data_IF_219974341172
#
_entry.id   IF_219974341172
#
_cell.length_a   1.000
_cell.length_b   1.000
_cell.length_c   1.000
_cell.angle_alpha   90.00
_cell.angle_beta   90.00
_cell.angle_gamma   90.00
#
_symmetry.space_group_name_H-M   'P 1'
#
loop_
_entity.id
_entity.type
_entity.pdbx_description
1 polymer ?
#
# COMPACT_ATOMS: atom_id res chain seq x y z
N UNK A 1 -11.10 -35.51 -18.87
CA UNK A 1 -9.67 -34.87 -18.70
C UNK A 1 -9.70 -34.31 -17.11
N UNK A 2 -8.80 -35.18 -16.49
CA UNK A 2 -8.33 -34.97 -15.22
C UNK A 2 -7.41 -33.57 -15.32
N UNK A 3 -8.04 -32.50 -14.26
CA UNK A 3 -7.28 -31.19 -14.07
C UNK A 3 -5.53 -31.84 -13.61
N UNK A 4 -4.88 -31.70 -14.22
CA UNK A 4 -3.19 -31.19 -13.91
C UNK A 4 -3.10 -30.91 -12.47
N UNK A 5 -2.31 -31.66 -11.96
CA UNK A 5 -2.06 -31.06 -10.60
C UNK A 5 -1.71 -30.00 -10.53
N UNK A 6 -1.17 -28.85 -11.11
CA UNK A 6 -1.11 -27.54 -10.92
C UNK A 6 -2.01 -27.17 -11.40
N UNK A 7 -3.24 -27.47 -12.22
CA UNK A 7 -4.23 -26.47 -12.01
C UNK A 7 -5.01 -26.51 -10.65
N UNK A 8 -5.29 -27.84 -9.87
CA UNK A 8 -5.74 -28.21 -9.00
C UNK A 8 -4.80 -27.10 -7.90
N UNK A 9 -4.15 -27.18 -7.84
CA UNK A 9 -3.55 -26.18 -6.98
C UNK A 9 -3.91 -25.33 -7.14
N UNK A 10 -3.91 -24.32 -8.28
CA UNK A 10 -4.00 -23.13 -8.31
C UNK A 10 -5.12 -22.70 -7.97
N UNK A 11 -6.52 -23.43 -8.26
CA UNK A 11 -8.08 -23.41 -8.12
C UNK A 11 -8.06 -23.13 -6.68
N UNK A 12 -7.52 -24.10 -5.52
CA UNK A 12 -7.53 -24.20 -4.49
C UNK A 12 -6.87 -23.33 -3.93
N UNK A 13 -5.76 -22.50 -4.23
CA UNK A 13 -5.38 -21.30 -3.65
C UNK A 13 -5.85 -20.15 -4.09
N UNK A 14 -6.83 -19.83 -5.11
CA UNK A 14 -7.87 -18.93 -5.52
C UNK A 14 -8.71 -18.69 -4.60
N UNK A 15 -9.66 -19.79 -4.26
CA UNK A 15 -10.96 -19.88 -3.24
C UNK A 15 -9.99 -19.62 -2.30
N UNK A 16 -8.84 -20.11 -1.60
CA UNK A 16 -8.43 -20.00 0.05
C UNK A 16 -8.20 -18.36 -0.32
N UNK A 17 -7.77 -17.64 -1.26
CA UNK A 17 -7.65 -16.16 -1.16
C UNK A 17 -8.54 -15.29 -1.24
N UNK A 18 -9.69 -15.92 -1.78
CA UNK A 18 -11.40 -14.80 -1.44
C UNK A 18 -11.54 -15.28 0.17
N UNK A 19 -11.40 -16.65 0.46
CA UNK A 19 -11.78 -16.71 2.05
C UNK A 19 -10.71 -16.25 3.04
N UNK A 20 -9.26 -15.72 2.64
CA UNK A 20 -8.84 -14.98 3.42
C UNK A 20 -8.96 -13.07 3.29
N UNK A 21 -9.27 -12.94 2.09
CA UNK A 21 -9.70 -11.47 2.01
C UNK A 21 -10.71 -11.67 2.60
N UNK A 22 -12.07 -11.85 2.48
CA UNK A 22 -13.53 -11.88 3.57
C UNK A 22 -13.03 -12.18 4.53
N UNK A 23 -12.48 -12.97 5.22
CA UNK A 23 -11.90 -12.71 6.84
C UNK A 23 -10.90 -11.71 7.14
N UNK A 24 -10.09 -11.25 6.44
CA UNK A 24 -9.77 -10.11 6.40
C UNK A 24 -10.38 -8.92 6.88
N UNK A 25 -11.11 -8.48 5.72
CA UNK A 25 -12.14 -7.71 5.51
C UNK A 25 -12.91 -7.47 6.77
N UNK A 26 -13.80 -8.85 7.11
CA UNK A 26 -14.17 -9.22 8.48
C UNK A 26 -13.99 -8.48 9.71
N UNK A 27 -12.63 -9.12 9.98
CA UNK A 27 -11.86 -8.90 11.10
C UNK A 27 -11.71 -7.00 11.07
N UNK A 28 -11.15 -6.40 10.06
CA UNK A 28 -10.89 -4.96 10.39
C UNK A 28 -12.01 -4.16 10.37
N UNK A 29 -13.41 -4.50 9.55
CA UNK A 29 -14.70 -3.87 9.49
C UNK A 29 -15.00 -4.24 11.17
N UNK A 30 -15.42 -5.69 12.07
CA UNK A 30 -15.48 -5.35 12.95
C UNK A 30 -14.77 -4.94 14.36
N UNK A 31 -13.17 -4.96 13.99
CA UNK A 31 -12.51 -3.65 14.71
C UNK A 31 -12.85 -2.40 14.53
N UNK A 32 -12.93 -1.64 13.66
CA UNK A 32 -13.68 -0.31 13.22
C UNK A 32 -15.23 -0.34 13.53
N UNK A 33 -16.13 -1.01 13.34
CA UNK A 33 -17.41 -0.89 14.06
C UNK A 33 -17.58 -1.43 15.23
N UNK A 34 -17.08 -2.16 16.08
CA UNK A 34 -17.15 -2.28 17.50
C UNK A 34 -16.04 -1.87 18.00
N UNK A 35 -16.46 -1.14 18.98
CA UNK A 35 -14.66 -0.67 19.56
C UNK A 35 -13.89 -1.98 20.52
N UNK A 36 -13.08 -2.49 19.70
CA UNK A 36 -12.52 -3.66 20.46
C UNK A 36 -11.75 -3.35 21.21
N UNK A 37 -11.80 -3.41 22.32
CA UNK A 37 -11.56 -2.97 23.57
C UNK A 37 -11.58 -2.00 24.15
N UNK A 38 -12.46 -1.05 23.69
CA UNK A 38 -13.50 0.27 23.92
C UNK A 38 -12.95 0.84 23.07
N UNK A 39 -12.42 0.88 22.20
CA UNK A 39 -11.52 2.03 21.19
C UNK A 39 -11.41 1.63 19.86
N UNK A 40 -11.60 2.71 18.94
CA UNK A 40 -11.07 2.36 17.04
C UNK A 40 -9.42 2.67 17.14
N UNK A 41 -9.46 2.36 15.61
CA UNK A 41 -7.88 2.42 15.42
C UNK A 41 -7.25 3.46 15.28
N UNK A 42 -8.46 4.34 15.00
CA UNK A 42 -8.06 5.72 15.20
C UNK A 42 -7.15 6.40 16.46
N UNK A 43 -8.30 6.09 17.58
CA UNK A 43 -8.47 6.44 18.75
C UNK A 43 -6.85 6.05 19.42
N UNK A 44 -6.75 4.69 19.23
CA UNK A 44 -5.16 4.08 19.02
C UNK A 44 -4.05 4.87 18.75
N UNK A 45 -3.94 5.39 17.95
CA UNK A 45 -3.29 6.25 17.14
C UNK A 45 -3.38 7.45 17.89
N UNK A 46 -4.35 8.14 18.49
CA UNK A 46 -4.24 9.45 19.37
C UNK A 46 -3.54 9.31 20.61
N UNK A 47 -3.65 8.10 21.35
CA UNK A 47 -3.74 7.85 22.80
C UNK A 47 -1.66 7.23 22.57
N UNK A 48 -1.29 7.00 21.25
CA UNK A 48 0.75 7.59 21.53
C UNK A 48 1.05 8.81 20.39
N UNK A 49 0.78 9.93 21.36
CA UNK A 49 1.12 11.23 21.08
C UNK A 49 2.35 11.35 20.36
N UNK A 50 2.43 11.60 18.89
CA UNK A 50 3.55 12.08 18.04
C UNK A 50 2.90 12.83 16.61
N UNK A 51 3.95 13.94 16.52
CA UNK A 51 3.86 14.64 15.54
C UNK A 51 3.60 14.12 13.99
N UNK A 52 3.77 12.59 13.77
CA UNK A 52 3.68 11.78 12.75
C UNK A 52 2.50 11.25 12.58
N UNK A 53 1.44 11.09 13.56
CA UNK A 53 0.35 10.15 13.60
C UNK A 53 -1.01 11.66 12.30
N UNK A 54 -1.05 11.30 11.49
CA UNK A 54 -2.25 12.16 10.77
C UNK A 54 -3.70 12.12 11.06
N UNK A 55 -4.09 12.83 10.47
CA UNK A 55 -5.55 13.10 11.01
C UNK A 55 -6.49 11.82 10.63
N UNK A 56 -7.62 11.68 11.84
CA UNK A 56 -8.17 10.01 11.71
C UNK A 56 -8.91 10.15 10.44
N UNK A 57 -9.65 10.89 9.20
CA UNK A 57 -9.73 11.22 7.83
C UNK A 57 -8.82 9.94 6.84
N UNK A 58 -7.77 10.42 7.08
CA UNK A 58 -6.66 9.49 6.55
C UNK A 58 -6.82 7.92 6.31
N UNK A 59 -7.27 7.59 7.41
CA UNK A 59 -7.54 6.09 7.57
C UNK A 59 -8.47 5.80 6.36
N UNK A 60 -9.40 6.68 6.15
CA UNK A 60 -10.45 5.89 5.17
C UNK A 60 -9.96 5.61 3.46
N UNK A 61 -8.05 5.61 3.46
CA UNK A 61 -7.59 4.61 2.80
C UNK A 61 -7.88 3.22 2.41
N UNK A 62 -8.32 2.98 3.71
CA UNK A 62 -8.29 1.47 3.91
C UNK A 62 -9.68 0.61 3.07
N UNK A 63 -10.23 1.71 3.12
CA UNK A 63 -11.86 1.99 2.45
C UNK A 63 -11.47 1.42 0.29
N UNK A 64 -10.28 2.27 0.23
CA UNK A 64 -10.07 2.15 -1.07
C UNK A 64 -8.85 0.71 -1.19
N UNK A 65 -8.52 0.30 -0.50
CA UNK A 65 -7.47 -0.74 -0.43
C UNK A 65 -8.35 -2.14 -0.53
N UNK A 66 -9.55 -2.63 0.32
CA UNK A 66 -10.30 -3.24 0.20
C UNK A 66 -11.05 -3.48 -1.11
N UNK A 67 -11.72 -2.14 -1.57
CA UNK A 67 -12.26 -2.22 -2.68
C UNK A 67 -11.35 -2.43 -3.71
N UNK A 68 -9.82 -2.50 -3.51
CA UNK A 68 -8.85 -2.90 -4.86
C UNK A 68 -8.60 -4.25 -4.85
N UNK A 69 -8.52 -4.58 -3.56
CA UNK A 69 -8.18 -5.91 -2.98
C UNK A 69 -9.36 -6.70 -3.62
N UNK A 70 -10.50 -6.64 -3.42
CA UNK A 70 -11.55 -7.32 -3.70
C UNK A 70 -11.68 -7.51 -5.51
N UNK A 71 -11.24 -6.33 -6.13
CA UNK A 71 -10.65 -6.82 -7.67
C UNK A 71 -9.42 -8.14 -7.90
N UNK A 72 -8.36 -7.76 -7.27
CA UNK A 72 -7.89 -8.79 -7.09
C UNK A 72 -8.16 -10.28 -7.07
N UNK A 73 -8.53 -10.14 -5.73
CA UNK A 73 -9.19 -11.67 -5.72
C UNK A 73 -10.19 -12.10 -6.37
N UNK A 74 -11.17 -10.96 -7.46
CA UNK A 74 -12.13 -11.42 -8.32
C UNK A 74 -10.74 -11.89 -9.37
N UNK A 75 -9.70 -11.53 -9.68
CA UNK A 75 -8.92 -11.59 -10.89
C UNK A 75 -8.33 -13.28 -10.33
N UNK A 76 -7.68 -13.40 -9.32
CA UNK A 76 -7.39 -14.28 -9.50
C UNK A 76 -8.28 -15.84 -9.55
N UNK A 77 -9.45 -16.00 -8.76
CA UNK A 77 -10.58 -16.95 -9.33
C UNK A 77 -10.87 -16.54 -10.95
N UNK A 78 -11.01 -15.52 -11.59
CA UNK A 78 -11.19 -15.80 -13.00
C UNK A 78 -10.30 -16.10 -14.00
N UNK A 79 -8.47 -16.37 -13.14
CA UNK A 79 -7.94 -16.73 -13.73
C UNK A 79 -7.54 -18.32 -13.65
N UNK A 80 -7.99 -18.58 -12.27
CA UNK A 80 -8.18 -20.18 -11.69
C UNK A 80 -9.06 -20.78 -12.29
N UNK A 81 -10.04 -20.36 -12.65
CA UNK A 81 -11.42 -21.40 -13.03
C UNK A 81 -11.45 -20.78 -15.06
N UNK A 82 -10.77 -19.69 -15.13
CA UNK A 82 -11.22 -19.00 -16.42
C UNK A 82 -11.06 -20.87 -17.72
N UNK A 83 -11.51 -20.47 -19.41
CA UNK A 83 -11.74 -21.68 -19.76
C UNK A 83 -10.07 -21.32 -20.43
N UNK A 84 -9.41 -20.41 -20.66
CA UNK A 84 -7.60 -20.34 -21.10
C UNK A 84 -7.12 -20.62 -20.36
N UNK A 85 -5.90 -21.87 -19.99
CA UNK A 85 -5.55 -21.72 -18.58
C UNK A 85 -4.58 -20.25 -18.84
N UNK A 86 -4.38 -20.34 -17.57
CA UNK A 86 -3.10 -18.62 -17.67
C UNK A 86 -2.15 -19.48 -17.72
N UNK A 87 -0.98 -18.82 -18.98
CA UNK A 87 -0.11 -18.33 -19.45
C UNK A 87 1.28 -18.63 -18.27
N UNK A 88 2.02 -18.31 -18.51
CA UNK A 88 3.23 -18.59 -17.52
C UNK A 88 3.25 -17.25 -16.97
N UNK A 89 2.45 -16.19 -17.51
CA UNK A 89 2.88 -14.56 -16.86
C UNK A 89 1.32 -14.81 -16.12
N UNK A 90 0.43 -15.76 -15.68
CA UNK A 90 -1.02 -16.17 -14.71
C UNK A 90 -0.56 -15.65 -13.56
N UNK A 91 -1.68 -15.43 -12.61
CA UNK A 91 -1.83 -15.69 -11.30
C UNK A 91 -1.50 -17.11 -11.07
N UNK A 92 -0.75 -17.79 -9.77
CA UNK A 92 0.17 -18.52 -9.35
C UNK A 92 -0.60 -19.47 -8.18
N UNK A 93 -0.25 -20.11 -7.24
CA UNK A 93 -0.21 -20.45 -5.90
C UNK A 93 0.49 -19.80 -5.29
N UNK A 94 1.51 -19.62 -6.03
CA UNK A 94 2.54 -18.93 -5.07
C UNK A 94 2.28 -17.55 -4.66
N UNK A 95 1.31 -16.67 -5.45
CA UNK A 95 0.93 -15.45 -5.44
C UNK A 95 -0.24 -15.67 -4.14
N UNK A 96 -1.32 -17.05 -4.35
CA UNK A 96 -2.30 -17.31 -3.20
C UNK A 96 -1.83 -17.39 -2.13
N UNK A 97 -0.17 -18.10 -2.34
CA UNK A 97 -0.24 -18.22 -0.38
C UNK A 97 0.43 -16.93 -0.05
N UNK A 98 1.40 -15.94 -1.04
CA UNK A 98 2.00 -15.20 -0.23
C UNK A 98 0.32 -14.23 0.42
N UNK A 99 -0.50 -13.95 -0.90
CA UNK A 99 -1.99 -13.10 -0.09
C UNK A 99 -2.44 -13.78 1.13
N UNK A 100 -2.68 -15.17 1.17
CA UNK A 100 -3.26 -15.50 2.43
C UNK A 100 -2.32 -15.24 3.86
N UNK A 101 -1.10 -15.22 3.48
CA UNK A 101 -0.13 -14.99 4.65
C UNK A 101 -0.32 -13.34 4.79
N UNK A 102 -0.14 -12.63 3.69
CA UNK A 102 -0.67 -11.28 3.92
C UNK A 102 -1.88 -11.03 4.74
N UNK A 103 -2.73 -11.59 4.40
CA UNK A 103 -4.31 -11.10 4.88
C UNK A 103 -4.35 -11.68 6.43
N UNK A 104 -3.89 -13.10 6.77
CA UNK A 104 -3.78 -13.58 8.10
C UNK A 104 -2.44 -12.19 9.12
N UNK A 105 -1.64 -12.07 8.36
CA UNK A 105 -0.87 -10.85 9.24
C UNK A 105 -1.10 -9.90 9.47
N UNK A 106 -2.59 -8.96 8.81
CA UNK A 106 -3.08 -8.32 8.78
C UNK A 106 -4.13 -7.88 9.87
N UNK A 107 -4.58 -9.07 9.86
CA UNK A 107 -5.77 -9.61 10.50
C UNK A 107 -4.80 -9.89 11.71
N UNK A 108 -4.05 -10.28 12.40
CA UNK A 108 -3.40 -10.22 13.49
C UNK A 108 -2.90 -9.04 13.68
N UNK A 109 -2.55 -8.12 13.06
CA UNK A 109 -1.77 -6.64 12.97
C UNK A 109 -3.00 -5.61 13.89
N UNK A 110 -4.74 -6.23 13.55
CA UNK A 110 -5.24 -5.55 13.68
C UNK A 110 -5.68 -5.00 15.10
N UNK A 111 -5.66 -6.91 15.40
CA UNK A 111 -5.67 -7.20 17.05
C UNK A 111 -4.54 -7.03 18.06
N UNK A 112 -3.10 -7.39 17.48
CA UNK A 112 -1.97 -6.70 18.58
C UNK A 112 -2.26 -5.50 18.53
N UNK A 113 -3.07 -4.60 17.69
CA UNK A 113 -2.55 -3.05 17.70
C UNK A 113 -4.10 -2.86 18.68
N UNK A 114 -4.89 -3.18 18.62
CA UNK A 114 -6.15 -2.78 20.08
C UNK A 114 -6.05 -3.46 21.33
N UNK A 115 -5.26 -4.49 20.98
CA UNK A 115 -4.96 -4.53 22.52
C UNK A 115 -3.26 -4.24 22.93
N UNK A 116 -2.90 -3.06 22.62
CA UNK A 116 -1.85 -2.18 22.93
C UNK A 116 -0.59 -2.81 23.04
N UNK A 117 -0.21 -3.95 22.25
CA UNK A 117 0.61 -4.56 21.88
C UNK A 117 2.14 -4.46 20.46
N UNK A 118 2.20 -2.80 20.89
CA UNK A 118 3.03 -2.18 19.72
C UNK A 118 4.26 -2.81 19.44
N UNK A 119 5.25 -3.40 20.47
CA UNK A 119 6.63 -4.45 20.04
C UNK A 119 6.04 -4.99 19.12
N UNK A 120 4.60 -6.07 19.30
CA UNK A 120 4.36 -7.34 18.41
C UNK A 120 3.61 -6.70 17.07
N UNK A 121 2.79 -5.70 16.78
CA UNK A 121 1.88 -5.32 15.95
C UNK A 121 3.16 -4.36 14.83
N UNK A 122 4.43 -4.19 15.60
CA UNK A 122 5.26 -3.62 14.48
C UNK A 122 6.04 -4.84 13.58
N UNK A 123 6.23 -6.08 14.53
CA UNK A 123 7.19 -6.82 13.74
C UNK A 123 6.18 -7.93 13.06
N UNK A 124 4.19 -8.00 12.96
CA UNK A 124 3.38 -8.22 12.26
C UNK A 124 3.33 -6.86 11.26
N UNK A 125 3.63 -6.02 11.48
CA UNK A 125 3.59 -5.23 10.18
C UNK A 125 4.98 -5.11 9.40
N UNK A 126 5.83 -5.93 9.57
CA UNK A 126 7.17 -6.02 8.70
C UNK A 126 6.72 -7.55 8.12
N UNK A 127 6.22 -8.67 8.49
CA UNK A 127 5.55 -9.13 8.04
C UNK A 127 4.70 -9.00 6.83
N UNK A 128 3.90 -8.08 6.99
CA UNK A 128 2.72 -7.46 6.22
C UNK A 128 3.75 -6.89 4.70
N UNK A 129 4.53 -5.74 5.22
CA UNK A 129 5.41 -5.41 4.34
C UNK A 129 6.26 -6.10 3.14
N UNK A 130 6.92 -7.03 3.80
CA UNK A 130 7.83 -8.33 3.41
C UNK A 130 6.92 -8.78 2.29
N UNK A 131 6.04 -9.56 3.04
CA UNK A 131 5.00 -10.32 1.82
C UNK A 131 4.56 -9.18 0.48
N UNK A 132 3.59 -8.55 0.89
CA UNK A 132 3.08 -7.25 0.35
C UNK A 132 5.03 -7.13 -1.01
N UNK A 133 5.79 -6.93 -0.73
CA UNK A 133 6.58 -6.42 -1.28
C UNK A 133 7.57 -8.02 -2.06
N UNK A 134 6.86 -9.05 -1.44
CA UNK A 134 7.38 -10.23 -2.75
C UNK A 134 6.14 -10.86 -3.83
N UNK A 135 4.60 -10.20 -3.52
CA UNK A 135 3.72 -10.10 -4.48
C UNK A 135 3.95 -9.15 -5.64
N UNK A 136 4.35 -8.02 -5.04
CA UNK A 136 4.32 -6.95 -5.93
C UNK A 136 5.71 -7.40 -6.95
N UNK A 137 6.52 -8.12 -6.47
CA UNK A 137 7.57 -7.97 -7.33
C UNK A 137 7.64 -9.40 -8.04
N UNK A 138 6.78 -10.34 -7.62
CA UNK A 138 6.55 -11.98 -8.61
C UNK A 138 5.42 -11.17 -9.62
N UNK A 139 4.41 -10.59 -9.23
CA UNK A 139 3.42 -9.23 -10.61
C UNK A 139 4.59 -8.66 -11.74
N UNK A 140 5.26 -7.79 -10.86
CA UNK A 140 6.57 -7.07 -11.76
C UNK A 140 6.82 -7.80 -12.98
N UNK A 141 7.47 -9.23 -12.41
CA UNK A 141 8.45 -9.98 -12.87
C UNK A 141 7.44 -10.51 -14.06
N UNK A 142 6.08 -11.47 -13.97
CA UNK A 142 4.91 -11.85 -15.27
C UNK A 142 4.39 -10.61 -15.83
N UNK A 143 4.30 -9.47 -15.11
CA UNK A 143 4.10 -8.44 -16.18
C UNK A 143 4.65 -7.53 -16.71
N UNK A 144 5.96 -7.28 -16.50
CA UNK A 144 6.77 -6.41 -16.88
C UNK A 144 7.30 -5.53 -16.41
N UNK A 145 8.07 -4.59 -16.23
CA UNK A 145 8.19 -3.61 -15.42
C UNK A 145 7.26 -2.04 -16.38
N UNK A 146 6.18 -1.39 -15.36
CA UNK A 146 5.51 -0.70 -16.61
C UNK A 146 4.38 -0.23 -15.35
N UNK A 147 3.59 0.74 -14.58
CA UNK A 147 2.35 1.20 -13.66
C UNK A 147 1.71 0.98 -15.04
N UNK A 148 0.12 0.94 -14.00
CA UNK A 148 -0.58 1.16 -14.80
C UNK A 148 -1.34 2.23 -15.66
N UNK A 149 -0.41 3.29 -15.99
CA UNK A 149 -0.15 4.24 -16.56
C UNK A 149 0.46 4.12 -17.65
N UNK A 150 1.46 3.02 -17.67
CA UNK A 150 1.97 3.11 -18.86
C UNK A 150 1.19 2.76 -20.18
N UNK A 151 0.80 3.85 -21.35
CA UNK A 151 0.71 3.15 -22.37
C UNK A 151 0.86 1.91 -22.65
N UNK A 152 0.73 0.66 -22.97
CA UNK A 152 0.77 -0.12 -23.37
C UNK A 152 0.35 0.03 -24.67
N UNK A 153 1.67 -0.15 -25.56
CA UNK A 153 0.91 0.05 -27.24
C UNK A 153 -0.48 0.29 -27.49
N UNK A 154 -0.84 1.41 -28.48
CA UNK A 154 -2.09 1.86 -28.61
C UNK A 154 -3.64 0.29 -29.22
N UNK A 155 -2.74 -0.37 -29.03
CA UNK A 155 -3.59 -1.56 -29.35
C UNK A 155 -4.00 -2.64 -28.68
N UNK A 156 -3.59 -2.48 -27.23
CA UNK A 156 -4.09 -3.81 -26.74
C UNK A 156 -5.05 -4.15 -25.75
N UNK A 157 -5.93 -5.00 -25.98
CA UNK A 157 -7.28 -5.09 -26.00
C UNK A 157 -7.86 -4.48 -24.35
N UNK A 158 -8.65 -4.27 -23.66
CA UNK A 158 -9.44 -3.29 -22.86
C UNK A 158 -9.28 -4.35 -21.71
N UNK A 159 -9.40 -5.70 -22.25
CA UNK A 159 -9.60 -6.81 -20.84
C UNK A 159 -8.08 -7.24 -20.29
N UNK A 160 -6.64 -6.79 -21.23
CA UNK A 160 -5.36 -6.78 -20.96
C UNK A 160 -5.45 -5.88 -19.60
N UNK A 161 -6.16 -4.34 -20.12
CA UNK A 161 -5.83 -3.29 -19.43
C UNK A 161 -6.28 -3.11 -17.76
N UNK A 162 -7.74 -4.14 -17.90
CA UNK A 162 -8.11 -4.13 -16.67
C UNK A 162 -7.61 -5.52 -15.91
N UNK A 163 -7.19 -6.50 -17.11
CA UNK A 163 -6.24 -7.57 -15.97
C UNK A 163 -4.80 -7.04 -15.28
N UNK A 164 -4.11 -6.27 -16.31
CA UNK A 164 -3.30 -5.63 -15.54
C UNK A 164 -3.32 -4.32 -14.33
N UNK A 165 -4.61 -3.62 -14.84
CA UNK A 165 -4.73 -3.06 -13.51
C UNK A 165 -5.47 -3.59 -12.09
N UNK A 166 -5.94 -4.53 -12.36
CA UNK A 166 -6.75 -5.07 -10.99
C UNK A 166 -5.53 -6.24 -10.47
N UNK A 167 -4.49 -6.35 -10.97
CA UNK A 167 -3.59 -7.07 -10.42
C UNK A 167 -2.35 -6.72 -10.23
N UNK A 168 -1.80 -5.20 -10.45
CA UNK A 168 -1.21 -4.14 -9.91
C UNK A 168 -1.33 -3.02 -8.88
N UNK A 169 -2.21 -2.37 -9.31
CA UNK A 169 -2.86 -1.16 -8.73
C UNK A 169 -3.27 -1.70 -6.78
N UNK A 170 -4.13 -2.97 -6.97
CA UNK A 170 -4.17 -2.97 -5.52
C UNK A 170 -3.11 -2.94 -4.26
N UNK A 171 -2.22 -4.16 -4.80
CA UNK A 171 -0.74 -4.07 -4.11
C UNK A 171 -0.09 -3.00 -4.09
N UNK A 172 0.08 -1.96 -5.04
CA UNK A 172 1.29 -0.74 -4.85
C UNK A 172 0.36 0.40 -4.42
N UNK A 173 -1.24 0.67 -4.65
CA UNK A 173 -1.71 1.43 -2.54
C UNK A 173 -1.44 0.80 -1.75
N UNK A 174 -2.12 -0.87 -1.65
CA UNK A 174 -1.99 -1.17 -0.31
C UNK A 174 -0.06 -0.77 0.09
N UNK A 175 0.84 -1.13 -0.46
CA UNK A 175 2.21 -1.23 -0.47
C UNK A 175 2.69 0.00 0.37
N UNK A 176 1.80 1.05 -0.96
CA UNK A 176 2.03 2.68 -0.20
C UNK A 176 1.42 3.33 1.16
N UNK A 177 0.69 2.41 1.63
CA UNK A 177 -0.11 2.71 2.83
C UNK A 177 0.43 2.07 3.78
N UNK A 178 1.44 0.80 3.86
CA UNK A 178 1.99 -0.20 4.29
C UNK A 178 2.94 0.61 5.23
N UNK A 179 4.02 1.56 3.90
CA UNK A 179 5.48 2.17 4.23
C UNK A 179 5.18 3.15 4.88
N UNK A 180 3.64 3.96 5.07
CA UNK A 180 3.67 4.68 5.79
C UNK A 180 3.37 4.43 7.37
N UNK A 181 2.32 3.25 7.20
CA UNK A 181 1.36 2.70 8.50
C UNK A 181 3.20 1.64 9.25
N UNK A 182 4.24 1.40 8.63
CA UNK A 182 5.37 1.06 8.96
C UNK A 182 6.03 1.96 9.56
N UNK A 183 6.55 2.91 9.29
CA UNK A 183 7.11 3.73 9.79
C UNK A 183 6.34 4.85 11.37
N UNK A 184 4.54 4.70 10.92
CA UNK A 184 3.72 4.90 12.06
C UNK A 184 3.75 3.95 13.68
N UNK A 185 4.08 2.69 13.30
CA UNK A 185 4.55 1.99 13.97
C UNK A 185 5.36 2.17 14.92
N UNK A 186 6.57 2.40 13.78
CA UNK A 186 8.10 2.76 14.87
C UNK A 186 7.69 4.00 15.25
N UNK A 187 7.34 5.07 14.98
CA UNK A 187 7.03 6.29 16.13
C UNK A 187 6.22 5.96 17.33
N UNK A 188 5.08 4.91 17.40
CA UNK A 188 4.06 4.63 18.06
C UNK A 188 5.09 3.59 19.22
N UNK A 189 5.89 2.90 18.78
CA UNK A 189 6.80 2.18 19.18
C UNK A 189 7.65 2.96 20.45
N UNK A 190 8.54 3.81 19.88
CA UNK A 190 9.35 4.62 19.91
C UNK A 190 8.92 6.05 21.39
N UNK A 191 7.45 6.04 21.23
CA UNK A 191 6.50 6.83 22.48
C UNK A 191 6.46 5.94 23.20
N UNK A 192 5.71 4.08 23.16
CA UNK A 192 5.47 3.52 23.72
C UNK A 192 6.47 3.49 24.97
N UNK A 193 7.88 3.40 24.45
CA UNK A 193 9.26 2.66 25.29
C UNK A 193 9.78 4.23 25.82
N UNK A 194 8.90 5.65 26.32
CA UNK A 194 9.37 6.89 25.91
C UNK A 194 11.35 6.70 25.91
N UNK A 195 10.89 6.52 24.53
CA UNK A 195 12.60 7.00 23.76
C UNK A 195 13.06 8.35 23.67
N UNK A 196 13.65 8.91 24.39
CA UNK A 196 14.06 10.15 24.80
C UNK A 196 14.53 11.13 23.71
N UNK A 197 14.75 10.91 22.34
CA UNK A 197 15.23 11.22 21.05
C UNK A 197 16.56 11.40 21.55
N UNK A 198 17.17 11.09 21.69
CA UNK A 198 19.05 11.79 22.00
C UNK A 198 18.91 13.10 22.82
N UNK A 199 17.85 13.40 23.36
CA UNK A 199 17.84 14.95 23.77
C UNK A 199 17.52 15.96 22.58
N UNK A 200 17.25 15.38 21.40
CA UNK A 200 16.67 16.24 20.36
C UNK A 200 15.07 16.44 20.43
N UNK A 201 14.72 17.77 20.11
CA UNK A 201 13.64 18.43 20.05
C UNK A 201 12.26 17.30 18.45
N UNK A 202 11.14 17.09 19.53
CA UNK A 202 10.34 15.92 18.77
C UNK A 202 9.82 16.30 16.67
N UNK A 203 9.86 17.62 16.47
CA UNK A 203 9.96 18.43 15.73
C UNK A 203 11.00 18.09 14.43
N UNK A 204 12.44 17.85 15.05
CA UNK A 204 13.57 17.38 14.51
C UNK A 204 13.54 15.85 13.77
N UNK A 205 13.23 14.90 14.56
CA UNK A 205 12.57 13.43 14.02
C UNK A 205 11.41 13.20 13.70
N UNK A 206 10.71 14.01 13.25
CA UNK A 206 9.75 13.92 12.67
C UNK A 206 9.98 14.46 11.23
N UNK A 207 10.00 15.44 11.09
CA UNK A 207 10.91 15.95 10.08
C UNK A 207 11.74 14.79 9.45
N UNK A 208 12.72 14.67 9.88
CA UNK A 208 13.53 12.52 9.45
C UNK A 208 12.56 11.87 8.94
N UNK A 209 11.70 11.84 9.73
CA UNK A 209 10.97 10.59 9.46
C UNK A 209 10.24 10.80 8.03
N UNK A 210 9.63 12.11 8.02
CA UNK A 210 9.25 12.46 6.56
C UNK A 210 9.65 12.50 5.27
N UNK A 211 11.07 12.74 5.66
CA UNK A 211 12.26 12.84 4.81
C UNK A 211 12.42 11.40 4.02
N UNK A 212 12.38 10.54 5.10
CA UNK A 212 12.58 8.74 5.15
C UNK A 212 11.71 8.52 4.05
N UNK A 213 10.18 9.09 4.23
CA UNK A 213 9.19 8.72 3.60
C UNK A 213 9.03 8.97 2.41
N UNK A 214 9.57 10.19 2.24
CA UNK A 214 9.49 11.14 1.13
C UNK A 214 10.55 10.22 0.19
N UNK A 215 11.66 10.03 0.59
CA UNK A 215 13.07 9.13 -0.30
C UNK A 215 12.15 7.86 -0.68
N UNK A 216 11.17 6.78 0.04
CA UNK A 216 10.58 5.60 -0.05
C UNK A 216 9.43 5.86 -1.70
N UNK A 217 9.01 7.04 -0.85
CA UNK A 217 7.72 7.22 -2.23
C UNK A 217 8.93 7.84 -3.83
N UNK A 218 9.56 8.95 -3.65
CA UNK A 218 10.60 8.97 -4.96
C UNK A 218 11.26 7.64 -4.98
N UNK A 219 11.47 6.99 -4.89
CA UNK A 219 12.10 5.33 -5.02
C UNK A 219 10.62 4.63 -5.55
N UNK A 220 10.04 4.97 -5.23
CA UNK A 220 8.39 4.07 -6.23
C UNK A 220 8.07 5.29 -7.27
N UNK A 221 8.13 6.50 -7.56
CA UNK A 221 8.28 6.69 -8.44
C UNK A 221 9.76 7.17 -9.61
N UNK A 222 10.16 7.30 -9.23
CA UNK A 222 11.47 7.58 -10.48
C UNK A 222 12.44 6.58 -10.68
N UNK A 223 12.62 5.34 -9.69
CA UNK A 223 12.93 3.78 -10.30
C UNK A 223 12.32 2.98 -10.73
N UNK A 224 11.05 2.64 -10.09
CA UNK A 224 9.79 1.96 -10.41
C UNK A 224 8.78 2.64 -11.09
N UNK A 225 8.88 3.66 -11.59
CA UNK A 225 8.26 4.75 -12.40
C UNK A 225 6.25 3.92 -11.75
N UNK A 226 6.19 4.07 -10.70
CA UNK A 226 5.14 4.07 -10.01
C UNK A 226 3.86 5.26 -9.91
N UNK A 227 3.05 5.46 -9.75
CA UNK A 227 2.32 6.45 -9.62
C UNK A 227 1.27 5.94 -8.07
N UNK A 228 0.82 4.96 -8.00
CA UNK A 228 -0.74 4.35 -7.15
C UNK A 228 0.63 4.44 -5.80
N UNK A 229 1.01 4.22 -5.73
CA UNK A 229 2.32 4.24 -4.19
C UNK A 229 2.62 5.76 -3.67
N UNK A 230 3.64 6.29 -4.72
CA UNK A 230 3.30 7.77 -3.85
C UNK A 230 2.31 8.51 -3.91
N UNK A 231 0.85 8.06 -4.72
CA UNK A 231 -0.38 9.25 -3.96
C UNK A 231 -0.81 8.82 -2.74
N UNK A 232 -0.30 7.53 -2.22
CA UNK A 232 -0.71 7.04 -1.04
C UNK A 232 0.13 7.87 -0.05
N UNK A 233 1.10 8.00 -0.25
CA UNK A 233 1.89 8.94 0.89
C UNK A 233 1.99 10.24 0.72
N UNK A 234 1.47 11.16 -0.67
CA UNK A 234 1.01 12.27 -0.64
C UNK A 234 -0.42 12.39 0.50
N UNK A 235 -1.02 11.59 0.50
CA UNK A 235 -2.33 11.25 0.83
C UNK A 235 -2.08 11.56 2.49
N UNK A 236 -1.14 10.32 3.12
CA UNK A 236 -0.84 10.59 4.32
C UNK A 236 -0.05 12.18 4.43
N UNK A 237 0.26 12.48 3.99
CA UNK A 237 1.06 14.00 3.98
C UNK A 237 0.28 14.95 4.51
N UNK A 238 -0.54 14.83 3.55
CA UNK A 238 -1.85 15.79 3.39
C UNK A 238 -2.93 15.77 4.74
N UNK A 239 -2.74 14.77 5.35
CA UNK A 239 -3.50 14.11 6.80
C UNK A 239 -2.20 14.30 7.78
N UNK A 240 -1.36 14.74 7.78
CA UNK A 240 -0.30 14.86 8.68
C UNK A 240 -0.18 16.93 8.70
N UNK A 241 -0.37 17.02 7.95
CA UNK A 241 -0.87 18.61 7.67
C UNK A 241 -1.96 19.40 7.97
N UNK A 242 -2.95 18.56 7.96
CA UNK A 242 -4.54 18.92 8.47
C UNK A 242 -4.24 18.59 9.78
N UNK A 243 -3.81 17.45 10.49
CA UNK A 243 -3.94 17.37 11.90
C UNK A 243 -3.22 18.63 12.50
N UNK A 244 -1.91 18.88 11.81
CA UNK A 244 -0.95 19.99 12.90
C UNK A 244 -1.45 21.22 12.60
N UNK A 245 -2.32 21.38 11.50
CA UNK A 245 -2.78 22.43 11.69
C UNK A 245 -4.39 22.91 12.74
N UNK A 246 -4.88 21.64 12.73
CA UNK A 246 -5.83 21.50 13.64
C UNK A 246 -5.67 21.76 15.28
N UNK A 247 -4.65 21.00 15.51
CA UNK A 247 -4.14 20.87 16.62
C UNK A 247 -2.99 22.04 17.42
N UNK A 248 -1.76 22.05 16.77
CA UNK A 248 -0.54 22.94 17.51
C UNK A 248 -0.14 23.42 16.10
N UNK A 249 -0.67 24.96 15.42
CA UNK A 249 -0.23 25.16 13.81
C UNK A 249 1.26 25.66 14.05
N UNK A 250 1.11 26.40 15.18
CA UNK A 250 2.35 27.56 15.41
C UNK A 250 3.28 26.40 16.14
N UNK A 251 3.10 25.80 17.14
CA UNK A 251 4.81 24.66 17.36
C UNK A 251 4.95 23.47 16.91
N UNK A 252 4.21 23.05 15.66
CA UNK A 252 4.62 21.86 14.68
C UNK A 252 4.78 22.66 13.28
N UNK A 253 5.15 24.18 12.94
CA UNK A 253 5.20 24.63 12.20
C UNK A 253 6.25 23.69 10.67
N UNK A 254 7.54 23.10 11.74
CA UNK A 254 8.57 22.73 10.57
C UNK A 254 8.05 21.65 10.33
N UNK A 255 7.26 20.76 10.95
CA UNK A 255 6.41 19.16 10.51
C UNK A 255 5.28 19.56 9.20
N UNK A 256 4.36 20.48 9.60
CA UNK A 256 3.39 20.64 8.27
C UNK A 256 3.73 21.11 7.20
N UNK A 257 5.05 21.77 7.10
CA UNK A 257 5.60 22.78 6.58
C UNK A 257 6.11 21.68 5.78
N UNK A 258 7.17 20.27 6.25
CA UNK A 258 8.09 19.67 5.75
C UNK A 258 7.09 18.39 5.32
N UNK A 259 5.62 17.98 5.35
CA UNK A 259 4.45 17.42 5.42
C UNK A 259 4.28 18.01 3.57
N UNK A 260 4.30 19.24 4.06
CA UNK A 260 3.82 19.61 2.29
C UNK A 260 4.41 19.64 1.26
N UNK A 261 5.76 20.16 1.66
CA UNK A 261 6.91 20.28 0.87
C UNK A 261 7.16 18.86 0.05
N UNK A 262 7.42 18.03 0.77
CA UNK A 262 7.62 16.53 0.58
C UNK A 262 6.62 16.25 -0.58
N UNK A 263 4.97 16.26 -0.02
CA UNK A 263 4.17 16.20 -0.78
C UNK A 263 4.38 16.58 -2.28
N UNK A 264 4.42 18.20 -2.82
CA UNK A 264 4.69 18.64 -3.77
C UNK A 264 5.54 18.36 -4.71
N UNK A 265 6.85 17.76 -3.24
CA UNK A 265 7.89 17.03 -4.48
C UNK A 265 7.67 16.00 -5.06
N UNK A 266 6.68 14.96 -4.35
CA UNK A 266 6.50 13.65 -5.04
C UNK A 266 5.65 13.78 -6.00
N UNK A 267 4.67 14.89 -6.08
CA UNK A 267 3.86 15.46 -7.10
C UNK A 267 4.41 15.58 -8.18
N UNK A 268 5.45 16.71 -8.13
CA UNK A 268 6.48 17.05 -9.18
C UNK A 268 7.12 15.79 -9.96
N UNK A 269 7.47 15.17 -8.93
CA UNK A 269 8.50 13.60 -9.48
C UNK A 269 7.60 12.87 -10.51
N UNK A 270 5.95 12.77 -10.07
CA UNK A 270 5.44 12.03 -10.82
C UNK A 270 5.11 12.98 -12.10
N UNK A 271 4.31 14.46 -12.29
CA UNK A 271 4.54 14.84 -13.52
C UNK A 271 5.88 14.62 -14.34
N UNK A 272 7.03 14.65 -13.77
CA UNK A 272 8.18 14.51 -14.64
C UNK A 272 8.30 13.04 -15.27
N UNK A 273 7.77 12.15 -14.52
CA UNK A 273 7.85 10.73 -14.58
C UNK A 273 7.11 10.85 -16.34
N UNK A 274 5.65 11.09 -16.10
CA UNK A 274 4.57 11.45 -17.31
C UNK A 274 4.88 11.71 -18.43
N UNK A 275 5.72 13.43 -18.28
CA UNK A 275 6.05 13.82 -19.19
C UNK A 275 7.47 13.81 -19.91
N UNK A 276 8.52 12.55 -18.95
CA UNK A 276 9.55 12.06 -19.83
C UNK A 276 9.07 10.31 -20.68
N UNK A 277 7.62 10.27 -20.26
CA UNK A 277 7.47 8.83 -21.72
C UNK A 277 6.10 9.65 -21.99
N UNK A 278 6.73 9.88 -23.61
CA UNK A 278 5.43 10.66 -24.15
C UNK A 278 4.55 9.70 -24.39
N UNK A 279 3.08 9.81 -24.15
CA UNK A 279 2.23 8.98 -24.43
C UNK A 279 1.90 8.97 -25.60
N UNK A 280 2.38 9.07 -26.33
CA UNK A 280 2.73 9.00 -28.07
C UNK A 280 3.81 8.97 -28.67
N UNK A 281 3.84 7.45 -28.96
CA UNK A 281 4.68 6.96 -29.95
C UNK A 281 4.81 8.23 -31.48
N UNK A 282 5.92 8.69 -31.13
CA UNK A 282 5.83 9.41 -32.90
C UNK A 282 6.27 8.70 -33.71
N UNK A 283 5.33 8.64 -34.52
CA UNK A 283 5.60 7.65 -36.09
C UNK A 283 6.76 8.65 -36.88
N UNK A 284 8.09 8.06 -36.39
CA UNK A 284 9.29 8.75 -37.88
C UNK A 284 8.38 7.92 -38.74
N UNK A 285 7.36 8.95 -39.76
CA UNK A 285 6.95 9.12 -40.81
C UNK A 285 8.49 9.20 -41.70
N UNK A 286 8.90 7.68 -41.69
CA UNK A 286 10.31 7.40 -42.60
C UNK A 286 9.66 7.64 -44.35
N UNK A 287 9.77 8.53 -44.89
CA UNK A 287 9.78 9.27 -46.09
C UNK A 287 11.49 9.54 -46.19
N UNK A 288 12.20 8.18 -47.02
CA UNK A 288 12.38 8.46 -48.21
C UNK A 288 13.41 7.63 -48.56
#
# INVERSE_FOLDING_TARGET
MEPSKTGAVVRTAAVLTVLAFTGMVAVNGLASALPLNGVNTGQLSDELPNLFVPAGITFSVWGLIYLLLAGYAASAVREAFGATSPGPRGWTGRDGALFILNAAANSAWILAWHWRLVGTSLVIMLVILATLLALERDTERKLGPGGVLEPVSGSEPGSVRLRRFLLTAPLRVYLGWICVATIANVTALLVRTRWDGFGLDPRIWTVAVILAGLAVALGFSVWKRQIAAPLVVVWAYAGIVLKRLQTDPEYSAPVWIAAGLAALVILASLVRVRIACPLFGRKTDGNL
#
